data_IF_558125787167
#
_entry.id   IF_558125787167
#
_cell.length_a   1.000
_cell.length_b   1.000
_cell.length_c   1.000
_cell.angle_alpha   90.00
_cell.angle_beta   90.00
_cell.angle_gamma   90.00
#
_symmetry.space_group_name_H-M   'P 1'
#
loop_
_entity.id
_entity.type
_entity.pdbx_description
1 polymer ?
#
# COMPACT_ATOMS: atom_id res chain seq x y z
N UNK A 1 28.02 -8.31 -31.84
CA UNK A 1 27.82 -7.30 -31.57
C UNK A 1 27.86 -7.28 -29.81
N UNK A 2 28.54 -6.52 -28.79
CA UNK A 2 28.70 -6.90 -27.16
C UNK A 2 27.53 -6.25 -27.02
N UNK A 3 27.03 -7.62 -26.42
CA UNK A 3 25.24 -7.49 -25.64
C UNK A 3 25.13 -5.70 -24.61
N UNK A 4 24.48 -5.63 -24.83
CA UNK A 4 24.03 -4.09 -23.83
C UNK A 4 24.00 -4.29 -22.87
N UNK A 5 25.18 -3.61 -21.62
CA UNK A 5 24.50 -4.06 -20.26
C UNK A 5 23.81 -2.74 -19.86
N UNK A 6 22.76 -2.84 -19.32
CA UNK A 6 21.52 -1.70 -18.77
C UNK A 6 22.40 -1.29 -17.28
N UNK A 7 22.09 -0.16 -17.29
CA UNK A 7 22.46 -0.18 -15.67
C UNK A 7 21.49 0.79 -14.76
N UNK A 8 20.69 0.80 -14.04
CA UNK A 8 19.69 1.51 -14.08
C UNK A 8 20.04 1.65 -12.41
N UNK A 9 19.75 2.75 -11.88
CA UNK A 9 19.90 3.38 -10.33
C UNK A 9 18.47 3.43 -9.68
N UNK A 10 18.45 2.75 -8.76
CA UNK A 10 16.80 2.35 -7.98
C UNK A 10 17.03 3.24 -6.60
N UNK A 11 16.26 4.27 -6.04
CA UNK A 11 16.00 5.03 -4.78
C UNK A 11 15.53 3.98 -3.66
N UNK A 12 16.03 4.42 -3.05
CA UNK A 12 15.58 3.80 -1.34
C UNK A 12 14.66 4.56 -0.49
N UNK A 13 13.75 4.63 0.39
CA UNK A 13 12.92 5.20 1.58
C UNK A 13 14.29 6.15 2.50
N UNK A 14 14.67 5.64 2.46
CA UNK A 14 16.08 6.33 2.95
C UNK A 14 16.99 7.26 2.64
N UNK A 15 16.38 7.35 1.37
CA UNK A 15 17.93 8.20 0.28
C UNK A 15 19.11 7.57 -0.14
N UNK A 16 19.58 6.56 0.35
CA UNK A 16 20.31 5.60 -0.37
C UNK A 16 19.19 5.51 -1.93
N UNK A 17 20.95 4.99 -2.43
CA UNK A 17 20.59 3.93 -3.95
C UNK A 17 20.89 2.99 -4.58
N UNK A 18 20.52 1.75 -4.86
CA UNK A 18 20.47 0.83 -5.41
C UNK A 18 21.20 0.51 -7.10
N UNK A 19 22.60 0.33 -6.99
CA UNK A 19 22.54 0.02 -8.53
C UNK A 19 22.35 -1.41 -9.23
N UNK A 20 21.65 -1.71 -9.79
CA UNK A 20 21.13 -2.61 -10.78
C UNK A 20 21.69 -3.04 -12.37
N UNK A 21 22.89 -3.52 -12.31
CA UNK A 21 23.16 -4.23 -13.54
C UNK A 21 22.42 -5.89 -14.17
N UNK A 22 21.83 -5.77 -15.21
CA UNK A 22 21.60 -6.29 -16.31
C UNK A 22 22.61 -7.04 -17.41
N UNK A 23 22.83 -8.03 -18.19
CA UNK A 23 23.65 -8.60 -19.22
C UNK A 23 22.89 -8.79 -19.97
N UNK A 24 22.53 -8.64 -21.18
CA UNK A 24 21.55 -9.73 -22.47
C UNK A 24 22.82 -10.68 -22.41
N UNK A 25 24.00 -11.19 -22.46
CA UNK A 25 24.87 -12.20 -23.00
C UNK A 25 25.50 -13.15 -22.01
N UNK A 26 25.19 -12.55 -20.55
CA UNK A 26 25.26 -13.84 -19.11
C UNK A 26 24.28 -13.00 -18.48
N UNK A 27 23.33 -14.10 -18.56
CA UNK A 27 21.81 -13.89 -17.59
C UNK A 27 22.01 -13.56 -16.38
N UNK A 28 22.88 -12.67 -16.06
CA UNK A 28 23.33 -12.31 -14.76
C UNK A 28 22.73 -11.18 -14.02
N UNK A 29 21.55 -11.19 -13.31
CA UNK A 29 21.06 -9.84 -12.70
C UNK A 29 21.81 -9.57 -11.63
N UNK A 30 22.34 -7.96 -11.17
CA UNK A 30 22.93 -7.88 -10.40
C UNK A 30 22.95 -6.55 -9.42
N UNK A 31 22.67 -6.59 -8.05
CA UNK A 31 22.44 -5.65 -7.40
C UNK A 31 24.06 -4.73 -6.18
N UNK A 32 23.41 -3.76 -6.33
CA UNK A 32 25.15 -2.87 -5.69
C UNK A 32 24.53 -1.91 -4.55
N UNK A 33 25.41 -1.84 -3.65
CA UNK A 33 25.31 -0.60 -2.98
C UNK A 33 26.84 -0.19 -2.76
N UNK A 34 26.98 1.13 -2.67
CA UNK A 34 28.20 1.32 -2.48
C UNK A 34 29.52 0.55 -2.79
N UNK A 35 29.13 0.14 -4.07
CA UNK A 35 30.55 -0.86 -4.58
C UNK A 35 30.24 -1.87 -3.91
N UNK A 36 29.40 -2.83 -3.26
CA UNK A 36 29.30 -3.54 -2.55
C UNK A 36 27.91 -4.44 -3.17
N UNK A 37 28.15 -5.65 -3.73
CA UNK A 37 27.40 -6.53 -4.19
C UNK A 37 26.29 -7.19 -3.32
N UNK A 38 25.13 -6.68 -3.34
CA UNK A 38 23.84 -7.11 -2.11
C UNK A 38 23.45 -8.53 -2.64
N UNK A 39 23.36 -8.58 -4.39
CA UNK A 39 22.73 -9.49 -4.67
C UNK A 39 22.79 -10.00 -5.83
N UNK A 40 23.29 -10.74 -6.50
CA UNK A 40 23.25 -11.92 -7.67
C UNK A 40 22.95 -13.12 -7.93
N UNK A 41 22.08 -12.80 -8.95
CA UNK A 41 21.08 -13.91 -9.57
C UNK A 41 21.28 -14.35 -10.95
N UNK A 42 21.81 -15.41 -11.25
CA UNK A 42 21.34 -15.93 -12.76
C UNK A 42 20.10 -16.58 -13.08
N UNK A 43 19.30 -15.86 -14.26
CA UNK A 43 18.30 -16.22 -14.68
C UNK A 43 17.94 -17.37 -16.28
N UNK A 44 17.63 -18.17 -15.68
CA UNK A 44 17.80 -19.37 -16.67
C UNK A 44 16.75 -20.02 -16.75
N UNK A 45 15.78 -20.03 -17.98
CA UNK A 45 14.61 -20.78 -18.35
C UNK A 45 12.99 -20.67 -17.49
N UNK A 46 13.57 -19.23 -17.10
CA UNK A 46 12.49 -18.35 -16.04
C UNK A 46 12.19 -18.69 -14.60
N UNK A 47 13.33 -19.57 -14.15
CA UNK A 47 14.05 -19.67 -13.28
C UNK A 47 15.37 -18.56 -12.82
N UNK A 48 15.26 -17.74 -11.09
CA UNK A 48 16.33 -16.89 -10.69
C UNK A 48 16.27 -17.63 -9.87
N UNK A 49 18.21 -17.84 -9.53
CA UNK A 49 18.94 -18.52 -9.11
C UNK A 49 19.74 -17.66 -8.70
N UNK A 50 19.40 -17.59 -7.03
CA UNK A 50 20.42 -16.48 -6.20
C UNK A 50 22.13 -17.43 -6.37
N UNK A 51 23.10 -16.49 -6.97
CA UNK A 51 24.42 -17.17 -6.65
C UNK A 51 24.73 -16.47 -5.46
N UNK A 52 24.86 -14.93 -5.04
CA UNK A 52 25.56 -14.75 -3.93
C UNK A 52 24.78 -13.75 -3.76
N UNK A 53 24.57 -13.91 -2.37
CA UNK A 53 23.72 -12.77 -1.69
C UNK A 53 24.38 -12.30 -0.13
N UNK A 54 23.89 -10.67 0.44
CA UNK A 54 24.30 -10.22 1.63
C UNK A 54 23.88 -11.03 2.82
N UNK A 55 24.65 -10.75 4.08
CA UNK A 55 24.14 -11.54 4.90
C UNK A 55 23.24 -10.88 5.80
N UNK A 56 23.19 -9.65 5.63
CA UNK A 56 22.31 -8.47 6.71
C UNK A 56 20.82 -8.74 5.80
N UNK A 57 19.74 -8.93 6.68
CA UNK A 57 18.65 -9.30 6.16
C UNK A 57 17.90 -8.20 5.28
N UNK A 58 18.33 -6.96 6.11
CA UNK A 58 17.73 -5.46 5.44
C UNK A 58 17.96 -5.08 4.28
N UNK A 59 19.11 -5.41 3.30
CA UNK A 59 19.79 -5.02 2.48
C UNK A 59 19.55 -6.40 1.78
N UNK A 60 19.04 -8.26 1.93
CA UNK A 60 19.04 -8.53 1.37
C UNK A 60 17.51 -8.27 0.63
N UNK A 61 16.32 -8.07 1.33
CA UNK A 61 15.16 -7.13 0.84
C UNK A 61 15.27 -6.31 0.81
N UNK A 62 16.02 -5.27 0.45
CA UNK A 62 16.36 -4.19 -0.42
C UNK A 62 16.68 -4.57 -1.69
N UNK A 63 17.65 -5.71 -1.86
CA UNK A 63 17.99 -6.21 -3.09
C UNK A 63 16.65 -6.78 -3.70
N UNK A 64 15.96 -7.90 -2.87
CA UNK A 64 14.92 -8.52 -3.55
C UNK A 64 14.15 -7.68 -4.34
N UNK A 65 14.08 -6.43 -3.44
CA UNK A 65 12.85 -5.27 -3.72
C UNK A 65 13.05 -4.73 -5.62
N UNK A 66 14.24 -4.68 -5.45
CA UNK A 66 15.14 -4.44 -6.68
C UNK A 66 15.18 -5.32 -8.18
N UNK A 67 15.29 -6.58 -7.47
CA UNK A 67 14.63 -7.76 -8.55
C UNK A 67 13.79 -7.68 -9.05
N UNK A 68 12.71 -7.64 -7.84
CA UNK A 68 11.49 -8.38 -8.40
C UNK A 68 10.38 -6.74 -9.03
N UNK A 69 11.19 -5.82 -9.02
CA UNK A 69 10.59 -4.55 -9.68
C UNK A 69 10.90 -4.05 -11.02
N UNK A 70 12.43 -5.11 -11.17
CA UNK A 70 12.97 -4.90 -12.46
C UNK A 70 12.60 -6.06 -13.31
N UNK A 71 12.67 -7.07 -12.95
CA UNK A 71 11.90 -8.58 -13.12
C UNK A 71 10.71 -8.92 -12.75
N UNK A 72 9.54 -8.24 -13.22
CA UNK A 72 7.76 -8.34 -13.21
C UNK A 72 7.64 -9.84 -13.41
N UNK A 73 7.76 -10.55 -14.51
CA UNK A 73 7.48 -11.75 -15.31
C UNK A 73 7.78 -12.91 -13.95
N UNK A 74 9.59 -12.32 -13.18
CA UNK A 74 9.72 -13.68 -12.14
C UNK A 74 8.98 -13.75 -10.68
N UNK A 75 8.32 -14.36 -10.47
CA UNK A 75 7.73 -14.91 -9.27
C UNK A 75 8.52 -15.20 -7.88
N UNK A 76 9.71 -15.74 -7.58
CA UNK A 76 10.36 -15.93 -6.87
C UNK A 76 11.96 -16.12 -7.12
N UNK A 77 12.61 -16.32 -5.83
CA UNK A 77 14.31 -15.99 -5.84
C UNK A 77 14.37 -17.37 -5.25
N UNK A 78 15.31 -18.08 -5.73
CA UNK A 78 16.01 -19.52 -5.35
C UNK A 78 17.17 -19.34 -4.70
N UNK A 79 16.87 -19.88 -3.22
CA UNK A 79 18.97 -19.61 -2.43
C UNK A 79 18.83 -21.29 -2.17
N UNK A 80 20.16 -21.26 -2.64
CA UNK A 80 21.20 -22.35 -2.74
C UNK A 80 21.26 -22.84 -0.82
N UNK A 81 21.89 -23.73 -0.47
CA UNK A 81 21.60 -24.73 0.96
C UNK A 81 22.17 -24.05 2.00
N UNK A 82 22.16 -23.47 3.35
CA UNK A 82 22.04 -22.67 4.36
C UNK A 82 21.65 -21.25 5.12
N UNK A 83 21.08 -20.89 3.85
CA UNK A 83 20.04 -19.75 4.30
C UNK A 83 19.25 -19.69 4.74
N UNK A 84 18.80 -19.36 5.92
CA UNK A 84 17.68 -19.37 6.55
C UNK A 84 17.26 -18.09 7.30
N UNK A 85 16.18 -17.44 6.41
CA UNK A 85 14.91 -16.23 6.96
C UNK A 85 13.65 -17.01 7.21
N UNK A 86 13.49 -16.26 8.45
CA UNK A 86 11.74 -16.46 8.43
C UNK A 86 10.48 -16.38 7.96
N UNK A 87 11.17 -15.35 6.77
CA UNK A 87 10.01 -15.11 5.97
C UNK A 87 10.13 -15.81 4.41
N UNK A 88 10.92 -17.08 4.85
CA UNK A 88 11.18 -18.13 3.28
C UNK A 88 10.55 -19.15 3.45
N UNK A 89 10.12 -19.28 2.27
CA UNK A 89 9.71 -21.54 2.23
C UNK A 89 10.80 -21.70 1.89
N UNK A 90 11.28 -23.11 3.02
CA UNK A 90 12.04 -24.05 3.11
C UNK A 90 11.77 -25.16 2.51
N UNK A 91 12.52 -25.44 1.63
CA UNK A 91 12.59 -27.00 0.17
C UNK A 91 13.33 -27.90 1.00
N UNK A 92 12.79 -29.08 0.52
CA UNK A 92 13.45 -30.25 0.76
C UNK A 92 15.34 -30.24 0.11
N UNK A 93 15.45 -30.65 0.99
CA UNK A 93 17.82 -29.98 0.56
C UNK A 93 18.15 -28.95 0.70
N UNK A 94 17.66 -28.48 2.32
CA UNK A 94 17.75 -26.82 2.98
C UNK A 94 17.96 -25.73 1.83
N UNK A 95 17.37 -25.96 0.82
CA UNK A 95 17.49 -24.96 -0.47
C UNK A 95 15.99 -23.65 0.24
N UNK A 96 16.17 -22.63 0.11
CA UNK A 96 14.93 -21.34 0.42
C UNK A 96 14.93 -20.97 -0.72
N UNK A 97 13.47 -20.67 -0.67
CA UNK A 97 12.91 -19.63 -1.50
C UNK A 97 11.73 -18.47 -1.49
N UNK A 98 12.30 -16.87 -1.60
CA UNK A 98 11.45 -15.71 -1.27
C UNK A 98 10.10 -15.94 -2.50
N UNK A 99 9.55 -15.98 -1.80
CA UNK A 99 8.13 -16.03 -3.34
C UNK A 99 8.11 -14.29 -3.00
N UNK A 100 7.48 -13.63 -4.24
CA UNK A 100 7.29 -12.13 -4.60
C UNK A 100 6.08 -12.25 -4.01
N UNK A 101 4.78 -12.68 -3.72
CA UNK A 101 3.88 -12.16 -3.01
C UNK A 101 3.88 -12.66 -1.89
N UNK A 102 5.18 -13.44 -1.25
CA UNK A 102 5.56 -13.30 0.46
C UNK A 102 6.35 -11.88 0.74
N UNK A 103 6.88 -11.38 -0.28
CA UNK A 103 7.84 -10.50 -0.06
C UNK A 103 7.42 -9.23 -0.14
N UNK A 104 6.06 -9.18 -0.92
CA UNK A 104 5.70 -7.67 -0.73
C UNK A 104 4.30 -7.93 0.63
N UNK A 105 4.36 -8.48 1.39
CA UNK A 105 3.58 -9.00 2.72
C UNK A 105 4.58 -8.52 3.63
N UNK A 106 6.10 -8.20 3.66
CA UNK A 106 6.77 -7.79 4.60
C UNK A 106 6.79 -6.25 4.54
N UNK A 107 6.69 -5.74 5.93
CA UNK A 107 6.33 -4.00 6.56
C UNK A 107 7.79 -3.48 5.97
N UNK A 108 8.92 -3.76 6.35
CA UNK A 108 10.30 -3.29 5.63
C UNK A 108 10.09 -1.75 5.34
N UNK A 109 11.31 -1.35 4.87
CA UNK A 109 11.32 0.28 4.41
C UNK A 109 9.91 0.99 3.93
N UNK A 110 9.03 0.12 4.00
CA UNK A 110 7.94 0.55 3.21
C UNK A 110 7.25 1.90 4.34
N UNK A 111 7.10 1.20 5.59
CA UNK A 111 6.39 1.69 7.07
C UNK A 111 7.53 2.69 7.80
N UNK A 112 7.13 3.77 8.13
CA UNK A 112 7.99 4.70 8.23
C UNK A 112 7.88 4.43 10.12
N UNK A 113 7.53 3.55 11.33
CA UNK A 113 7.53 3.43 12.33
C UNK A 113 8.09 1.63 12.14
N UNK A 114 8.48 1.13 11.46
CA UNK A 114 9.27 -0.02 11.40
C UNK A 114 8.61 -0.84 11.69
N UNK A 115 8.60 -2.03 11.87
CA UNK A 115 8.45 -3.21 12.64
C UNK A 115 7.88 -3.43 14.30
N UNK A 116 7.18 -2.35 14.33
CA UNK A 116 6.39 -2.72 15.49
C UNK A 116 5.84 -4.35 16.00
N UNK A 117 5.63 -4.68 16.36
CA UNK A 117 5.04 -6.10 17.34
C UNK A 117 3.76 -5.30 16.93
N UNK A 118 2.62 -7.11 16.45
CA UNK A 118 1.10 -6.90 16.44
C UNK A 118 0.61 -6.02 17.58
N UNK A 119 -0.01 -5.42 17.59
CA UNK A 119 -0.54 -4.31 18.88
C UNK A 119 -1.84 -5.93 19.68
N UNK A 120 -1.80 -5.89 20.50
CA UNK A 120 -2.29 -7.30 21.15
C UNK A 120 -3.79 -6.51 21.33
N UNK A 121 -4.43 -7.69 20.94
CA UNK A 121 -5.92 -7.91 21.10
C UNK A 121 -6.42 -7.88 22.30
N UNK A 122 -7.31 -6.87 22.80
CA UNK A 122 -8.27 -6.52 23.87
C UNK A 122 -9.23 -6.15 23.19
N UNK A 123 -10.64 -6.30 23.60
CA UNK A 123 -12.06 -6.21 23.04
C UNK A 123 -12.73 -5.58 24.01
N UNK A 124 -13.28 -4.29 23.27
CA UNK A 124 -14.21 -3.73 24.07
C UNK A 124 -15.23 -3.04 23.32
N UNK A 125 -16.36 -2.79 24.40
CA UNK A 125 -17.65 -2.31 23.82
C UNK A 125 -17.75 -1.00 23.61
N UNK A 126 -18.19 -0.42 21.97
CA UNK A 126 -18.59 0.73 21.97
C UNK A 126 -20.07 1.20 22.72
N UNK A 127 -20.10 2.73 22.94
CA UNK A 127 -21.59 3.40 23.36
C UNK A 127 -22.27 2.64 22.55
N UNK A 128 -22.28 2.13 21.58
CA UNK A 128 -23.87 1.46 20.69
C UNK A 128 -23.81 0.03 21.09
N UNK A 129 -23.17 -0.67 21.92
CA UNK A 129 -23.01 -2.03 22.43
C UNK A 129 -22.28 -2.98 21.46
N UNK A 130 -21.23 -1.98 20.42
CA UNK A 130 -20.84 -3.08 19.36
C UNK A 130 -19.51 -3.70 20.09
N UNK A 131 -18.99 -4.82 20.15
CA UNK A 131 -17.85 -5.39 20.44
C UNK A 131 -17.08 -5.58 19.33
N UNK A 132 -15.83 -5.34 19.38
CA UNK A 132 -14.66 -4.94 18.57
C UNK A 132 -12.98 -4.61 19.29
N UNK A 133 -11.76 -4.72 18.65
CA UNK A 133 -10.83 -4.52 19.39
C UNK A 133 -10.37 -3.28 19.43
N UNK A 134 -9.20 -3.28 20.80
CA UNK A 134 -9.31 -1.55 20.74
C UNK A 134 -8.35 -1.45 19.87
N UNK A 135 -8.37 -0.50 19.38
CA UNK A 135 -7.51 -0.13 18.18
C UNK A 135 -6.68 0.71 18.52
N UNK A 136 -5.16 0.66 18.36
CA UNK A 136 -3.83 1.19 18.24
C UNK A 136 -4.08 3.40 17.82
N UNK A 137 -3.10 3.82 19.07
CA UNK A 137 -3.18 5.18 19.02
C UNK A 137 -3.13 5.32 17.57
N UNK A 138 -3.36 6.50 16.72
CA UNK A 138 -2.75 7.11 15.44
C UNK A 138 -1.61 7.04 15.42
N UNK A 139 -1.19 6.66 14.14
CA UNK A 139 0.58 7.01 14.48
C UNK A 139 0.26 9.08 13.49
N UNK A 140 1.66 9.40 13.78
CA UNK A 140 1.69 10.91 13.42
C UNK A 140 2.54 11.30 12.39
N UNK A 141 3.13 11.74 11.23
CA UNK A 141 3.72 12.07 10.03
C UNK A 141 3.39 11.05 9.49
N UNK A 142 4.64 10.82 8.35
CA UNK A 142 4.73 9.90 7.40
C UNK A 142 4.38 8.62 7.96
N UNK A 143 3.19 7.51 7.09
CA UNK A 143 3.07 6.23 7.64
C UNK A 143 3.88 5.50 6.22
N UNK A 144 3.57 5.62 5.34
CA UNK A 144 4.04 5.12 3.81
C UNK A 144 4.88 5.47 3.20
N UNK A 145 5.52 5.08 2.50
CA UNK A 145 6.34 5.62 1.55
C UNK A 145 6.96 4.28 0.34
N UNK A 146 6.71 4.40 -1.02
CA UNK A 146 7.81 3.36 -1.88
C UNK A 146 7.78 4.30 -2.98
N UNK A 147 8.72 3.86 -4.14
CA UNK A 147 9.30 4.48 -5.44
C UNK A 147 8.06 3.55 -6.21
N UNK A 148 7.37 4.41 -7.11
CA UNK A 148 6.65 3.36 -7.93
C UNK A 148 7.36 3.82 -9.30
N UNK A 149 7.84 2.56 -9.54
CA UNK A 149 8.70 2.63 -11.10
C UNK A 149 7.88 2.78 -12.56
N UNK A 150 6.48 2.91 -11.96
CA UNK A 150 5.81 3.19 -13.55
C UNK A 150 5.51 4.46 -13.63
N UNK A 151 5.50 4.83 -12.83
CA UNK A 151 5.43 6.37 -12.54
C UNK A 151 6.62 7.16 -12.47
N UNK A 152 7.67 6.50 -11.96
CA UNK A 152 9.15 7.29 -11.93
C UNK A 152 9.24 8.41 -10.73
N UNK A 153 7.87 7.92 -9.70
CA UNK A 153 7.74 9.32 -8.45
C UNK A 153 7.88 8.19 -7.13
N UNK A 154 8.11 9.07 -6.15
CA UNK A 154 7.65 8.84 -4.58
C UNK A 154 6.15 9.21 -4.95
N UNK A 155 5.36 7.81 -4.47
CA UNK A 155 4.32 7.68 -3.45
C UNK A 155 4.34 7.66 -1.51
N UNK A 156 3.43 8.35 -1.03
CA UNK A 156 3.75 8.39 0.02
C UNK A 156 2.42 8.72 0.65
N UNK A 157 1.85 8.45 2.10
CA UNK A 157 0.83 8.33 2.79
C UNK A 157 1.47 8.70 3.91
N UNK A 158 0.75 10.32 4.73
CA UNK A 158 1.18 10.59 5.61
C UNK A 158 0.29 11.32 6.65
N UNK A 159 -0.13 11.06 7.85
CA UNK A 159 -1.58 11.32 8.84
C UNK A 159 -1.68 13.20 8.47
N UNK A 160 -2.96 13.57 8.42
CA UNK A 160 -3.63 14.84 8.12
C UNK A 160 -3.16 15.80 8.95
N UNK A 161 -2.10 17.32 9.18
CA UNK A 161 -1.98 17.66 10.05
C UNK A 161 -2.76 19.04 9.76
N UNK A 162 -3.91 19.10 10.92
CA UNK A 162 -4.27 20.40 10.52
C UNK A 162 -4.65 21.52 10.59
N UNK A 163 -2.93 21.89 11.01
CA UNK A 163 -2.52 23.21 11.04
C UNK A 163 -1.82 24.05 9.40
N UNK A 164 -0.95 22.26 8.88
CA UNK A 164 -0.89 22.42 7.77
C UNK A 164 -2.19 22.24 6.85
N UNK A 165 -2.72 21.61 6.88
CA UNK A 165 -3.58 20.76 5.59
C UNK A 165 -5.22 21.41 5.82
N UNK A 166 -5.92 22.54 6.86
CA UNK A 166 -6.98 22.50 6.89
C UNK A 166 -6.75 23.43 5.78
N UNK A 167 -6.50 24.26 5.18
CA UNK A 167 -6.96 25.36 4.17
C UNK A 167 -6.67 24.39 2.74
N UNK A 168 -6.32 23.32 2.83
CA UNK A 168 -5.84 22.36 1.21
C UNK A 168 -7.47 21.54 1.55
N UNK A 169 -7.50 21.34 2.27
CA UNK A 169 -8.88 20.00 2.55
C UNK A 169 -10.17 21.56 2.05
N UNK A 170 -10.29 22.27 3.25
CA UNK A 170 -11.35 23.02 2.41
C UNK A 170 -11.19 23.63 0.81
N UNK A 171 -10.50 23.59 0.10
CA UNK A 171 -10.23 23.90 -0.79
C UNK A 171 -10.39 22.59 -1.47
N UNK A 172 -10.24 21.51 -1.47
CA UNK A 172 -10.57 19.97 -1.83
C UNK A 172 -12.21 19.93 -1.68
N UNK A 173 -12.36 19.86 -0.63
CA UNK A 173 -14.23 19.58 -0.40
C UNK A 173 -15.00 20.51 -0.78
N UNK A 174 -14.56 22.40 -1.16
CA UNK A 174 -15.25 22.75 -1.65
C UNK A 174 -15.25 23.16 -3.49
N UNK A 175 -14.41 22.16 -3.95
CA UNK A 175 -14.24 21.96 -5.52
C UNK A 175 -15.58 21.30 -5.76
N UNK A 176 -16.56 21.49 -6.97
CA UNK A 176 -17.41 21.08 -7.19
C UNK A 176 -17.58 19.99 -7.61
N UNK A 177 -16.60 19.68 -8.26
CA UNK A 177 -16.16 17.92 -8.29
C UNK A 177 -16.23 17.05 -7.07
N UNK A 178 -15.38 17.21 -5.86
CA UNK A 178 -15.20 16.67 -5.04
C UNK A 178 -16.93 16.84 -4.25
N UNK A 179 -17.62 18.15 -4.01
CA UNK A 179 -18.65 18.76 -3.38
C UNK A 179 -20.02 17.67 -3.79
N UNK A 180 -20.09 17.17 -5.05
CA UNK A 180 -21.00 16.70 -5.88
C UNK A 180 -20.82 14.76 -5.53
N UNK A 181 -20.10 14.24 -4.81
CA UNK A 181 -19.76 12.99 -3.99
C UNK A 181 -19.53 12.99 -2.34
N UNK A 182 -18.99 13.64 -2.24
CA UNK A 182 -18.65 13.87 -0.73
C UNK A 182 -19.80 15.02 0.02
N UNK A 183 -20.15 15.62 -0.26
CA UNK A 183 -21.16 16.66 0.31
C UNK A 183 -20.70 17.01 1.88
N UNK A 184 -19.50 17.84 1.70
CA UNK A 184 -18.64 18.29 2.50
C UNK A 184 -18.59 19.90 2.63
N UNK A 185 -18.95 20.12 1.98
CA UNK A 185 -18.85 21.87 1.05
C UNK A 185 -19.03 22.35 2.27
N UNK A 186 -18.38 23.74 3.06
CA UNK A 186 -18.43 24.48 4.17
C UNK A 186 -17.05 25.91 4.39
N UNK A 187 -17.56 26.20 5.50
CA UNK A 187 -16.72 27.34 6.17
C UNK A 187 -15.34 26.60 6.90
N UNK A 188 -14.45 27.28 6.84
CA UNK A 188 -13.18 26.96 7.25
C UNK A 188 -13.17 26.85 8.71
N UNK A 189 -13.96 27.09 9.38
CA UNK A 189 -14.56 26.75 10.86
C UNK A 189 -15.43 25.33 11.25
N UNK A 190 -15.87 25.16 10.05
CA UNK A 190 -16.87 24.21 10.16
C UNK A 190 -15.75 22.98 9.43
N UNK A 191 -14.67 23.04 8.96
CA UNK A 191 -13.64 22.14 8.58
C UNK A 191 -12.76 21.87 9.43
N UNK A 192 -11.95 23.27 10.23
CA UNK A 192 -11.68 22.76 11.38
C UNK A 192 -12.33 22.03 12.25
N UNK A 193 -13.51 22.29 12.85
CA UNK A 193 -13.92 21.53 13.54
C UNK A 193 -14.42 20.15 13.35
N UNK A 194 -14.51 19.61 11.86
CA UNK A 194 -14.81 18.41 11.56
C UNK A 194 -13.44 17.44 12.04
N UNK A 195 -12.42 18.05 11.39
CA UNK A 195 -10.86 17.49 11.39
C UNK A 195 -11.07 17.41 12.82
N UNK A 196 -11.07 18.15 13.85
CA UNK A 196 -10.74 18.03 15.22
C UNK A 196 -11.37 17.36 15.97
N UNK A 197 -12.61 17.21 15.68
CA UNK A 197 -13.69 15.70 15.48
C UNK A 197 -13.28 14.49 15.50
N UNK A 198 -12.44 14.42 14.34
CA UNK A 198 -12.32 13.42 13.63
C UNK A 198 -10.53 12.87 13.95
N UNK A 199 -9.46 13.39 14.22
CA UNK A 199 -8.76 13.47 14.94
C UNK A 199 -9.16 12.62 16.42
N UNK A 200 -9.93 13.05 17.11
CA UNK A 200 -10.16 12.11 18.18
C UNK A 200 -11.01 10.60 17.81
N UNK A 201 -11.71 10.61 16.96
CA UNK A 201 -12.13 9.19 16.77
C UNK A 201 -11.06 8.36 16.33
N UNK A 202 -10.62 7.03 17.18
CA UNK A 202 -10.00 6.21 16.72
C UNK A 202 -10.07 5.32 15.59
N UNK A 203 -11.68 4.95 15.56
CA UNK A 203 -11.87 4.28 14.39
C UNK A 203 -11.70 4.58 12.65
N UNK A 204 -11.39 6.09 12.62
CA UNK A 204 -10.70 6.28 11.29
C UNK A 204 -9.16 7.57 10.91
N UNK A 205 -8.71 6.82 10.46
CA UNK A 205 -6.76 7.29 10.29
C UNK A 205 -7.25 8.39 8.84
N UNK A 206 -7.06 9.78 9.11
CA UNK A 206 -6.97 10.79 7.81
C UNK A 206 -5.91 11.01 7.49
N UNK A 207 -5.91 10.82 6.10
CA UNK A 207 -4.21 10.75 5.79
C UNK A 207 -4.10 11.37 4.30
N UNK A 208 -3.44 11.89 3.81
CA UNK A 208 -3.04 12.81 3.03
C UNK A 208 -2.06 12.18 2.21
N UNK A 209 -2.63 11.68 0.42
CA UNK A 209 -1.62 11.03 -0.30
C UNK A 209 -0.23 12.60 -0.78
N UNK A 210 0.76 11.80 -0.73
CA UNK A 210 1.66 12.52 -1.89
C UNK A 210 2.59 12.05 -2.85
N UNK A 211 2.61 12.38 -3.96
CA UNK A 211 3.60 12.34 -5.10
C UNK A 211 4.71 13.12 -5.04
N UNK A 212 5.42 13.17 -5.33
CA UNK A 212 7.08 13.64 -4.53
C UNK A 212 7.12 14.82 -3.78
N UNK A 213 6.29 14.29 -2.16
CA UNK A 213 6.08 15.30 -1.38
C UNK A 213 5.15 16.12 -1.37
N UNK A 214 4.71 16.22 -3.39
CA UNK A 214 3.42 17.08 -3.53
C UNK A 214 2.22 16.59 -2.49
N UNK A 215 1.05 17.21 -1.75
CA UNK A 215 0.03 16.60 -1.31
C UNK A 215 -1.38 17.02 -2.18
N UNK A 216 -1.58 15.24 -2.65
CA UNK A 216 -2.37 15.72 -4.12
C UNK A 216 -4.21 15.17 -3.60
N UNK A 217 -4.07 13.91 -2.45
CA UNK A 217 -5.12 13.60 -1.98
C UNK A 217 -5.62 13.53 -0.64
N UNK A 218 -6.83 13.12 -0.25
CA UNK A 218 -7.45 13.19 1.00
C UNK A 218 -7.80 11.39 0.94
N UNK A 219 -7.43 10.91 2.30
CA UNK A 219 -8.13 9.80 2.66
C UNK A 219 -8.48 9.07 4.11
N UNK A 220 -9.38 8.60 3.93
CA UNK A 220 -10.23 8.11 5.08
C UNK A 220 -10.07 6.47 5.79
N UNK A 221 -9.13 6.12 5.85
CA UNK A 221 -9.15 4.45 6.59
C UNK A 221 -9.71 4.31 7.31
N UNK A 222 -10.93 3.46 7.71
CA UNK A 222 -11.45 3.37 8.70
C UNK A 222 -11.86 1.61 9.04
N UNK A 223 -12.07 1.55 10.44
CA UNK A 223 -12.09 0.49 11.19
C UNK A 223 -13.58 -0.27 10.44
N UNK A 224 -13.83 -1.24 9.47
CA UNK A 224 -15.06 -1.52 8.56
C UNK A 224 -16.28 -1.73 9.44
N UNK A 225 -15.68 -2.38 10.65
CA UNK A 225 -16.33 -3.02 11.50
C UNK A 225 -17.59 -2.16 12.88
N UNK A 226 -16.56 -0.66 13.15
CA UNK A 226 -17.09 0.22 13.34
C UNK A 226 -17.73 1.40 12.63
N UNK A 227 -17.84 1.21 11.37
CA UNK A 227 -18.35 2.22 10.63
C UNK A 227 -19.94 1.99 10.30
N UNK A 228 -20.44 2.89 9.42
CA UNK A 228 -21.95 2.57 9.08
C UNK A 228 -22.03 1.54 8.06
N UNK A 229 -21.30 0.85 7.65
CA UNK A 229 -21.20 -0.05 6.19
C UNK A 229 -21.34 -1.31 6.90
N UNK A 230 -20.96 -1.40 8.28
CA UNK A 230 -20.92 -3.05 8.87
C UNK A 230 -22.52 -3.37 9.01
N UNK A 231 -23.17 -3.34 9.18
CA UNK A 231 -24.45 -4.03 9.01
C UNK A 231 -24.57 -4.27 7.30
N UNK A 232 -24.30 -3.88 6.49
CA UNK A 232 -24.15 -4.31 5.18
C UNK A 232 -23.34 -5.66 4.80
N UNK A 233 -23.09 -6.30 5.63
CA UNK A 233 -22.01 -7.30 5.18
C UNK A 233 -21.45 -7.95 6.38
N UNK A 234 -20.93 -9.07 6.40
CA UNK A 234 -20.30 -9.78 6.99
C UNK A 234 -18.98 -9.34 8.16
N UNK A 235 -19.01 -8.02 8.30
CA UNK A 235 -17.87 -7.30 8.78
C UNK A 235 -16.94 -8.31 10.19
N UNK A 236 -15.56 -8.34 9.36
CA UNK A 236 -14.50 -8.70 10.52
C UNK A 236 -14.09 -8.04 11.64
N UNK A 237 -13.24 -8.24 12.31
CA UNK A 237 -12.61 -7.42 13.46
C UNK A 237 -11.62 -7.07 12.98
N UNK A 238 -10.79 -6.91 11.88
CA UNK A 238 -9.91 -6.01 11.34
C UNK A 238 -10.37 -6.16 9.91
N UNK A 239 -11.13 -5.71 9.47
CA UNK A 239 -11.80 -4.81 8.11
C UNK A 239 -11.48 -4.09 8.10
N UNK A 240 -10.54 -3.21 6.83
CA UNK A 240 -10.56 -1.51 6.92
C UNK A 240 -11.41 -1.45 6.03
N UNK A 241 -12.19 0.02 5.67
CA UNK A 241 -12.75 0.71 4.82
C UNK A 241 -12.13 2.07 4.13
N UNK A 242 -11.97 2.36 2.70
CA UNK A 242 -11.40 3.30 2.59
C UNK A 242 -12.39 4.19 1.86
N UNK A 243 -12.32 5.59 2.08
CA UNK A 243 -13.23 6.97 1.25
C UNK A 243 -11.80 7.31 0.64
N UNK A 244 -11.82 8.14 -0.53
CA UNK A 244 -10.94 8.64 -1.20
C UNK A 244 -11.64 10.39 -1.93
N UNK A 245 -10.87 10.95 -2.14
CA UNK A 245 -10.83 12.03 -2.76
C UNK A 245 -9.49 12.74 -3.72
N UNK A 246 -9.57 12.90 -4.67
CA UNK A 246 -8.00 13.27 -5.30
C UNK A 246 -8.49 15.05 -5.43
N UNK A 247 -7.83 15.52 -4.90
CA UNK A 247 -8.00 16.77 -4.85
C UNK A 247 -7.12 17.47 -6.35
N UNK A 248 -5.98 17.63 -6.47
CA UNK A 248 -5.22 18.44 -7.25
C UNK A 248 -5.33 17.38 -8.97
N UNK A 249 -6.16 18.33 -9.55
CA UNK A 249 -6.14 17.40 -10.89
C UNK A 249 -5.36 16.76 -11.96
N UNK A 250 -4.12 18.00 -11.81
CA UNK A 250 -2.67 17.50 -12.27
C UNK A 250 -2.72 15.58 -11.90
N UNK A 251 -2.67 15.34 -10.47
CA UNK A 251 -2.72 13.95 -10.29
C UNK A 251 -3.42 12.99 -10.49
N UNK A 252 -4.85 13.59 -11.53
CA UNK A 252 -5.26 12.63 -11.69
C UNK A 252 -5.25 11.63 -13.44
N UNK A 253 -5.06 10.41 -13.45
CA UNK A 253 -4.92 10.14 -14.47
C UNK A 253 -4.77 8.38 -14.17
N UNK A 254 -5.17 7.30 -15.22
CA UNK A 254 -5.11 6.10 -14.59
C UNK A 254 -4.14 4.97 -13.98
N UNK A 255 -2.97 5.84 -15.15
CA UNK A 255 -1.44 4.88 -14.26
C UNK A 255 -0.85 5.53 -12.59
N UNK A 256 -1.48 7.27 -12.62
CA UNK A 256 -1.08 7.64 -10.67
C UNK A 256 -2.60 7.05 -10.06
N UNK A 257 -3.87 7.08 -10.57
CA UNK A 257 -4.34 5.88 -10.02
C UNK A 257 -4.02 4.55 -9.40
N UNK A 258 -3.81 4.03 -10.51
CA UNK A 258 -2.95 2.54 -9.86
C UNK A 258 -2.15 2.94 -8.95
N UNK A 259 -0.89 3.76 -9.36
CA UNK A 259 -0.10 3.84 -7.52
C UNK A 259 -0.51 4.65 -6.49
N UNK A 260 -0.90 5.25 -6.40
CA UNK A 260 -1.62 5.62 -5.46
C UNK A 260 -3.03 4.96 -4.65
N UNK A 261 -3.63 4.07 -5.29
CA UNK A 261 -4.67 3.22 -4.57
C UNK A 261 -3.79 1.75 -3.92
N UNK A 262 -3.12 1.44 -5.25
CA UNK A 262 -1.65 0.08 -4.67
C UNK A 262 -1.43 0.55 -3.01
N UNK A 263 -0.74 1.78 -3.38
CA UNK A 263 0.12 2.09 -2.11
C UNK A 263 -0.88 2.64 -1.04
N UNK A 264 -2.11 2.87 -1.11
CA UNK A 264 -3.13 3.06 0.37
C UNK A 264 -3.38 1.40 0.62
N UNK A 265 -4.05 0.36 -0.43
CA UNK A 265 -4.23 -0.81 0.13
C UNK A 265 -3.10 -1.34 0.68
N UNK A 266 -1.96 -1.55 0.22
CA UNK A 266 -0.45 -1.96 0.44
C UNK A 266 -0.37 -1.44 2.27
N UNK A 267 -0.60 -0.17 2.04
CA UNK A 267 -0.14 0.36 3.52
C UNK A 267 -1.15 -0.32 4.49
N UNK A 268 -2.26 -0.36 3.84
CA UNK A 268 -3.38 -0.89 5.12
C UNK A 268 -3.21 -2.37 5.46
N UNK A 269 -2.90 -3.21 4.22
CA UNK A 269 -2.25 -4.56 4.36
C UNK A 269 -1.31 -4.60 5.58
N UNK A 270 -0.43 -3.72 5.30
CA UNK A 270 1.14 -3.73 6.41
C UNK A 270 0.44 -3.27 7.59
N UNK A 271 0.03 -2.03 7.92
CA UNK A 271 -0.10 -1.64 9.19
C UNK A 271 -0.81 -2.59 9.91
N UNK A 272 -1.65 -2.87 9.70
CA UNK A 272 -1.98 -4.66 10.60
C UNK A 272 -2.16 -5.52 9.91
N UNK A 273 -1.60 -6.84 9.89
CA UNK A 273 -1.11 -8.03 9.87
C UNK A 273 -2.65 -8.69 9.36
N UNK A 274 -3.48 -8.63 11.08
CA UNK A 274 -4.28 -9.31 10.92
C UNK A 274 -5.64 -8.58 9.91
N UNK A 275 -4.87 -7.60 9.28
CA UNK A 275 -6.62 -7.06 7.80
C UNK A 275 -6.55 -8.11 6.84
N UNK A 276 -7.39 -8.77 6.64
CA UNK A 276 -7.60 -9.61 5.26
C UNK A 276 -8.33 -8.77 4.28
N UNK A 277 -9.47 -7.91 4.31
CA UNK A 277 -10.39 -7.41 3.38
C UNK A 277 -10.36 -6.00 4.24
N UNK A 278 -10.20 -5.35 2.34
CA UNK A 278 -10.25 -3.39 2.60
C UNK A 278 -11.48 -3.63 1.47
N UNK A 279 -12.37 -2.57 2.15
CA UNK A 279 -13.95 -2.73 1.44
C UNK A 279 -14.15 -0.60 1.30
N UNK A 280 -14.97 -1.09 0.05
CA UNK A 280 -15.44 0.60 -0.38
C UNK A 280 -16.77 0.52 -0.54
N UNK A 281 -17.42 1.60 -0.89
CA UNK A 281 -18.98 1.77 -1.19
C UNK A 281 -18.87 2.52 -1.94
N UNK A 282 -18.31 2.84 -3.22
CA UNK A 282 -18.82 4.20 -4.05
C UNK A 282 -20.38 4.26 -4.47
N UNK A 283 -20.78 5.33 -4.79
CA UNK A 283 -22.05 5.13 -5.19
C UNK A 283 -22.68 3.60 -6.50
N UNK A 284 -23.34 3.35 -6.79
CA UNK A 284 -23.26 2.72 -7.41
C UNK A 284 -23.76 2.71 -9.00
N UNK A 285 -23.62 3.82 -9.26
CA UNK A 285 -23.78 4.65 -10.39
C UNK A 285 -22.35 5.42 -11.17
N UNK A 286 -21.37 5.15 -10.26
CA UNK A 286 -19.98 5.77 -10.30
C UNK A 286 -19.11 4.52 -10.82
N UNK A 287 -19.00 4.55 -12.34
CA UNK A 287 -18.87 3.43 -13.18
C UNK A 287 -17.50 3.38 -13.20
N UNK A 288 -16.95 5.05 -13.14
CA UNK A 288 -15.68 5.33 -13.45
C UNK A 288 -14.86 4.57 -12.14
N UNK A 289 -15.46 4.54 -10.68
CA UNK A 289 -14.55 4.31 -9.69
C UNK A 289 -14.54 2.57 -9.64
N UNK A 290 -15.90 2.27 -9.84
CA UNK A 290 -16.06 0.82 -10.20
C UNK A 290 -14.69 0.32 -10.83
N UNK A 291 -14.30 0.88 -12.20
CA UNK A 291 -13.55 0.47 -12.84
C UNK A 291 -12.44 0.02 -12.63
N UNK A 292 -12.48 1.15 -11.96
CA UNK A 292 -10.53 1.51 -11.06
C UNK A 292 -10.33 0.35 -9.84
N UNK A 293 -11.47 0.26 -9.18
CA UNK A 293 -11.79 -0.64 -8.22
C UNK A 293 -11.11 -2.39 -8.98
N UNK A 294 -12.12 -2.61 -9.67
CA UNK A 294 -12.13 -3.66 -10.22
C UNK A 294 -10.79 -4.04 -10.99
N UNK A 295 -10.25 -2.65 -11.54
CA UNK A 295 -9.30 -3.28 -12.24
C UNK A 295 -7.86 -3.53 -11.37
N UNK A 296 -7.96 -2.88 -9.83
CA UNK A 296 -6.92 -3.65 -8.68
C UNK A 296 -7.38 -4.82 -7.94
N UNK A 297 -8.76 -5.63 -8.56
CA UNK A 297 -8.91 -6.62 -7.91
C UNK A 297 -9.87 -6.63 -6.71
N UNK A 298 -10.56 -5.31 -6.47
CA UNK A 298 -11.64 -5.71 -5.50
C UNK A 298 -12.89 -6.50 -6.39
N UNK A 299 -14.02 -6.93 -5.70
CA UNK A 299 -15.17 -7.91 -6.24
C UNK A 299 -16.05 -6.70 -5.72
N UNK A 300 -17.65 -7.28 -6.69
CA UNK A 300 -18.26 -6.38 -6.40
C UNK A 300 -19.02 -7.37 -6.10
N UNK A 301 -19.52 -7.99 -4.66
CA UNK A 301 -20.83 -9.07 -4.34
C UNK A 301 -22.11 -8.42 -4.71
N UNK A 302 -22.14 -7.11 -4.51
CA UNK A 302 -23.54 -6.64 -4.30
C UNK A 302 -23.64 -5.25 -4.41
N UNK A 303 -24.74 -4.73 -4.13
CA UNK A 303 -25.34 -3.33 -4.05
C UNK A 303 -26.41 -3.51 -2.33
N UNK A 304 -26.74 -1.84 -1.94
CA UNK A 304 -26.89 -2.01 -0.87
C UNK A 304 -27.32 -0.54 -0.90
N UNK A 305 -28.86 -0.20 -0.15
CA UNK A 305 -28.76 1.57 0.01
C UNK A 305 -28.71 1.85 1.31
N UNK A 306 -27.97 3.00 1.48
CA UNK A 306 -27.46 3.89 2.72
C UNK A 306 -29.15 4.75 2.36
N UNK A 307 -29.25 5.50 3.13
CA UNK A 307 -30.30 6.26 3.63
C UNK A 307 -30.29 7.50 2.43
N UNK A 308 -28.79 7.94 1.91
CA UNK A 308 -28.40 8.83 1.25
C UNK A 308 -27.94 8.39 -0.20
N UNK A 309 -27.72 7.01 -0.15
CA UNK A 309 -27.34 6.77 -1.69
C UNK A 309 -27.30 5.28 -1.71
N UNK A 310 -27.73 4.84 -3.43
CA UNK A 310 -27.70 3.27 -4.01
C UNK A 310 -25.74 3.05 -3.55
N UNK A 311 -25.88 1.82 -2.94
CA UNK A 311 -24.15 2.03 -2.28
C UNK A 311 -23.51 0.59 -3.63
N UNK A 312 -22.34 0.09 -4.17
CA UNK A 312 -21.83 -0.58 -4.73
C UNK A 312 -20.67 -1.03 -3.62
N UNK A 313 -21.13 -2.27 -2.90
CA UNK A 313 -20.07 -2.79 -1.89
C UNK A 313 -18.80 -3.43 -2.99
N UNK A 314 -17.46 -3.01 -2.95
CA UNK A 314 -16.36 -3.14 -2.89
C UNK A 314 -15.28 -3.92 -2.18
N UNK A 315 -15.24 -4.87 -2.61
CA UNK A 315 -14.12 -5.91 -1.36
C UNK A 315 -13.16 -6.53 -2.15
N UNK A 316 -11.68 -5.79 -1.09
CA UNK A 316 -10.46 -6.03 -1.91
C UNK A 316 -9.68 -7.36 -0.96
N UNK A 317 -9.69 -8.88 -1.08
CA UNK A 317 -8.71 -9.49 -0.36
C UNK A 317 -7.90 -9.37 -0.55
N UNK A 318 -6.76 -9.66 0.65
CA UNK A 318 -5.57 -9.67 0.60
C UNK A 318 -4.68 -10.75 0.17
N UNK A 319 -5.34 -11.95 -0.22
CA UNK A 319 -4.64 -12.44 -1.03
C UNK A 319 -4.80 -12.42 -2.60
N UNK A 320 -5.96 -11.88 -2.57
CA UNK A 320 -6.34 -11.78 -4.29
C UNK A 320 -5.12 -10.17 -4.65
N UNK A 321 -5.19 -9.23 -3.74
CA UNK A 321 -4.13 -8.11 -3.58
C UNK A 321 -2.26 -8.74 -3.78
N UNK A 322 -2.47 -9.39 -3.05
CA UNK A 322 -0.69 -9.83 -2.97
C UNK A 322 -0.30 -11.05 -3.72
N UNK A 323 -1.85 -11.69 -4.56
CA UNK A 323 -1.47 -12.86 -5.57
C UNK A 323 -0.41 -12.23 -6.90
N UNK A 324 0.40 -12.47 -7.33
CA UNK A 324 0.83 -11.62 -8.50
C UNK A 324 1.64 -10.35 -8.42
N UNK A 325 1.50 -9.88 -7.09
CA UNK A 325 1.36 -8.34 -6.87
C UNK A 325 2.09 -7.56 -8.13
N UNK A 326 1.14 -6.95 -8.63
CA UNK A 326 1.77 -5.61 -9.26
C UNK A 326 2.44 -4.54 -9.12
N UNK A 327 2.79 -4.59 -7.96
CA UNK A 327 3.66 -3.31 -7.15
C UNK A 327 4.58 -3.04 -8.18
N UNK A 328 4.87 -1.80 -8.89
CA UNK A 328 6.13 -1.22 -9.55
C UNK A 328 7.13 -0.75 -8.61
#
# INVERSE_FOLDING_TARGET
MPGKSLHRSIPLPTGQRLDVFEQELAPQWRCQWDDQDLLTVELTDGIARVEQHCQEPTQLLRAAWAFFVSQPDMEALQFESGFNAAFMIQEENQTARLERDMFWQLPGDWLSQGDALPYPVTMIMDASGRRHPRRRAKPAGEVYRRFDTGIQAWVSLRTLDIEEDLHRFMRWQNSERVAAFWEQSGTLEEHRAYLESQAKESRVLNLIGCIDDEPFAYFEAYWAKEDRIAPYYDAQDFDRGIHMLVGEDHHRGPHKVKAWLNALCHYLFLDDCRTTRIVSEPRSDNDRMIQHLQARRFAKPKEFDFPHKRAALMVLHRDAFFERCELS
#
